data_IF_069838865316
#
_entry.id   IF_069838865316
#
_cell.length_a   1.000
_cell.length_b   1.000
_cell.length_c   1.000
_cell.angle_alpha   90.00
_cell.angle_beta   90.00
_cell.angle_gamma   90.00
#
_symmetry.space_group_name_H-M   'P 1'
#
loop_
_entity.id
_entity.type
_entity.pdbx_description
1 polymer ?
#
# COMPACT_ATOMS: atom_id res chain seq x y z
N UNK A 1 4.67 -18.09 5.61
CA UNK A 1 4.52 -16.96 4.21
C UNK A 1 5.52 -18.24 3.49
N UNK A 2 4.99 -18.48 2.05
CA UNK A 2 5.90 -19.50 0.76
C UNK A 2 6.52 -18.28 0.17
N UNK A 3 7.26 -18.75 -0.51
CA UNK A 3 8.02 -18.11 -1.46
C UNK A 3 7.40 -17.49 -2.20
N UNK A 4 5.76 -17.85 -3.04
CA UNK A 4 5.09 -16.97 -3.90
C UNK A 4 5.21 -15.61 -2.94
N UNK A 5 4.27 -15.49 -1.84
CA UNK A 5 3.92 -14.84 -0.86
C UNK A 5 5.05 -13.71 -0.36
N UNK A 6 6.42 -14.11 -0.50
CA UNK A 6 7.25 -13.39 -0.21
C UNK A 6 7.74 -12.62 -1.70
N UNK A 7 8.04 -13.43 -2.41
CA UNK A 7 7.50 -12.83 -4.15
C UNK A 7 7.14 -11.47 -4.20
N UNK A 8 5.51 -12.07 -3.67
CA UNK A 8 4.45 -10.73 -4.12
C UNK A 8 5.03 -9.47 -3.14
N UNK A 9 4.94 -9.52 -2.02
CA UNK A 9 5.76 -8.40 -1.32
C UNK A 9 6.89 -8.14 -1.60
N UNK A 10 8.14 -8.49 -2.33
CA UNK A 10 8.65 -7.64 -2.46
C UNK A 10 8.47 -6.74 -4.28
N UNK A 11 7.41 -7.54 -4.36
CA UNK A 11 7.26 -6.67 -5.81
C UNK A 11 6.24 -5.50 -5.67
N UNK A 12 5.09 -5.17 -4.48
CA UNK A 12 4.75 -4.40 -4.03
C UNK A 12 5.52 -3.44 -3.24
N UNK A 13 6.22 -3.98 -2.55
CA UNK A 13 7.36 -2.99 -1.87
C UNK A 13 7.84 -2.20 -2.77
N UNK A 14 8.62 -2.38 -4.02
CA UNK A 14 9.64 -2.16 -5.31
C UNK A 14 8.42 -1.33 -5.81
N UNK A 15 7.11 -1.63 -6.05
CA UNK A 15 6.09 -0.97 -7.20
C UNK A 15 5.90 0.56 -6.25
N UNK A 16 5.28 0.14 -5.23
CA UNK A 16 4.63 1.29 -4.01
C UNK A 16 4.99 1.78 -3.45
N UNK A 17 6.55 1.78 -3.28
CA UNK A 17 7.47 2.68 -2.10
C UNK A 17 7.85 3.78 -2.94
N UNK A 18 8.60 3.84 -4.54
CA UNK A 18 8.74 4.76 -5.17
C UNK A 18 7.45 6.28 -5.31
N UNK A 19 6.59 5.78 -5.35
CA UNK A 19 5.27 6.18 -5.70
C UNK A 19 4.58 7.12 -4.66
N UNK A 20 4.36 6.14 -3.57
CA UNK A 20 4.21 6.62 -2.32
C UNK A 20 5.26 7.67 -1.58
N UNK A 21 6.29 7.66 -1.65
CA UNK A 21 7.50 8.34 -1.21
C UNK A 21 7.14 9.56 -2.38
N UNK A 22 7.45 9.57 -3.48
CA UNK A 22 7.32 10.98 -4.15
C UNK A 22 6.37 11.71 -4.01
N UNK A 23 4.97 11.10 -3.53
CA UNK A 23 3.65 11.96 -3.06
C UNK A 23 4.46 12.40 -1.67
N UNK A 24 5.20 12.37 -1.05
CA UNK A 24 5.02 12.15 0.42
C UNK A 24 6.61 13.37 0.36
N UNK A 25 6.99 13.57 -0.39
CA UNK A 25 7.96 14.28 -0.73
C UNK A 25 7.52 15.19 -1.30
N UNK A 26 6.88 15.30 -2.62
CA UNK A 26 6.33 16.39 -3.23
C UNK A 26 5.36 17.20 -2.26
N UNK A 27 4.81 16.95 -1.31
CA UNK A 27 3.83 17.46 -0.48
C UNK A 27 4.10 17.92 1.04
N UNK A 28 5.49 17.30 0.74
CA UNK A 28 6.17 18.45 2.34
C UNK A 28 5.91 17.29 3.53
N UNK A 29 5.27 15.80 3.74
CA UNK A 29 4.65 15.12 4.83
C UNK A 29 5.56 14.78 5.49
N UNK A 30 6.91 14.20 4.97
CA UNK A 30 7.61 13.59 5.64
C UNK A 30 9.38 13.53 4.71
N UNK A 31 10.19 13.40 6.10
CA UNK A 31 11.97 13.19 5.36
C UNK A 31 11.99 11.94 4.74
N UNK A 32 12.56 12.03 3.88
CA UNK A 32 13.24 11.22 2.77
C UNK A 32 13.07 9.29 3.50
N UNK A 33 14.12 9.55 4.69
CA UNK A 33 14.30 8.05 5.48
C UNK A 33 12.62 7.75 5.99
N UNK A 34 12.02 8.68 6.29
CA UNK A 34 10.86 8.56 7.20
C UNK A 34 9.98 8.26 6.29
N UNK A 35 9.75 8.61 5.42
CA UNK A 35 9.28 8.11 4.06
C UNK A 35 9.20 6.99 3.39
N UNK A 36 10.19 6.51 3.15
CA UNK A 36 10.86 5.05 2.77
C UNK A 36 10.58 4.31 4.24
N UNK A 37 10.41 4.29 5.39
CA UNK A 37 10.90 3.35 6.59
C UNK A 37 8.91 3.25 6.69
N UNK A 38 8.23 4.54 6.09
CA UNK A 38 6.89 4.36 6.67
C UNK A 38 5.80 3.41 5.76
N UNK A 39 6.55 4.02 3.75
CA UNK A 39 6.09 3.20 3.20
C UNK A 39 5.89 1.67 3.07
N UNK A 40 7.75 1.51 3.31
CA UNK A 40 7.68 -0.40 3.19
C UNK A 40 7.32 -1.02 4.74
N UNK A 41 7.01 -0.30 6.02
CA UNK A 41 6.64 -0.96 7.24
C UNK A 41 4.91 -1.07 7.11
N UNK A 42 4.46 -0.30 6.33
CA UNK A 42 2.78 -0.26 5.95
C UNK A 42 2.35 -1.49 5.26
N UNK A 43 3.62 -1.69 4.03
CA UNK A 43 3.44 -2.62 3.45
C UNK A 43 3.91 -3.91 4.03
N UNK A 44 4.49 -4.16 4.49
CA UNK A 44 4.99 -5.29 5.57
C UNK A 44 4.10 -5.85 6.70
N UNK A 45 3.26 -5.05 7.12
CA UNK A 45 2.20 -4.72 7.73
C UNK A 45 0.84 -5.51 7.38
N UNK A 46 0.35 -4.77 5.70
CA UNK A 46 -0.96 -4.94 5.20
C UNK A 46 -0.56 -6.36 4.21
N UNK A 47 -0.08 -6.69 3.53
CA UNK A 47 0.36 -7.32 2.61
C UNK A 47 0.36 -9.06 3.10
N UNK A 48 1.03 -9.45 3.86
CA UNK A 48 0.66 -11.13 5.02
C UNK A 48 -0.67 -11.18 5.21
N UNK A 49 -1.28 -10.33 6.00
CA UNK A 49 -2.57 -10.37 6.21
C UNK A 49 -3.12 -10.11 4.86
N UNK A 50 -3.27 -9.99 4.53
CA UNK A 50 -4.08 -9.74 2.61
C UNK A 50 -3.65 -11.24 1.81
N UNK A 51 -2.98 -11.41 1.99
CA UNK A 51 -2.23 -12.59 1.33
C UNK A 51 -2.70 -13.79 1.88
N UNK A 52 -2.61 -13.74 3.41
CA UNK A 52 -3.66 -14.91 4.01
C UNK A 52 -5.06 -14.97 3.95
N UNK A 53 -5.95 -14.35 3.61
CA UNK A 53 -7.53 -14.07 4.08
C UNK A 53 -7.64 -14.18 2.35
N UNK A 54 -6.94 -13.66 1.23
CA UNK A 54 -7.33 -13.65 -0.14
C UNK A 54 -7.09 -15.14 -0.75
N UNK A 55 -6.69 -16.15 0.12
CA UNK A 55 -6.23 -17.53 -0.39
C UNK A 55 -7.87 -17.82 -0.47
N UNK A 56 -8.90 -17.80 0.47
CA UNK A 56 -10.18 -17.98 0.90
C UNK A 56 -11.39 -17.99 0.26
N UNK A 57 -11.11 -16.33 -1.05
CA UNK A 57 -11.09 -15.52 -1.61
C UNK A 57 -12.41 -16.13 -2.55
N UNK A 58 -13.56 -16.45 -2.75
CA UNK A 58 -14.24 -17.08 -4.10
C UNK A 58 -15.22 -16.34 -4.90
N UNK A 59 -14.79 -14.92 -4.91
CA UNK A 59 -15.21 -14.18 -6.16
C UNK A 59 -14.69 -12.91 -5.69
N UNK A 60 -14.99 -11.75 -6.88
CA UNK A 60 -13.62 -10.70 -7.40
C UNK A 60 -14.52 -9.38 -6.02
N UNK A 61 -15.67 -9.57 -6.00
CA UNK A 61 -16.18 -8.77 -4.98
C UNK A 61 -15.61 -8.69 -3.81
N UNK A 62 -15.29 -9.93 -2.84
CA UNK A 62 -14.16 -10.49 -1.75
C UNK A 62 -12.99 -9.40 -1.82
N UNK A 63 -12.31 -9.45 -2.94
CA UNK A 63 -11.19 -8.60 -3.51
C UNK A 63 -11.21 -7.31 -3.59
N UNK A 64 -12.27 -6.74 -4.20
CA UNK A 64 -12.53 -5.27 -3.90
C UNK A 64 -12.93 -4.86 -2.54
N UNK A 65 -13.93 -5.97 -1.73
CA UNK A 65 -13.65 -5.15 -0.53
C UNK A 65 -12.47 -5.31 0.43
N UNK A 66 -11.56 -6.47 -0.25
CA UNK A 66 -10.47 -6.05 0.58
C UNK A 66 -9.16 -5.13 0.43
N UNK A 67 -8.97 -4.67 -0.97
CA UNK A 67 -8.30 -3.72 -1.33
C UNK A 67 -9.02 -1.93 -0.71
N UNK A 68 -10.19 -1.82 -0.66
CA UNK A 68 -10.83 -1.08 0.04
C UNK A 68 -10.52 -1.16 1.34
N UNK A 69 -10.46 -1.84 2.13
CA UNK A 69 -9.87 -2.46 3.42
C UNK A 69 -8.58 -1.94 3.65
N UNK A 70 -7.86 -2.37 2.74
CA UNK A 70 -6.43 -1.97 3.03
C UNK A 70 -5.72 -0.94 2.54
N UNK A 71 -6.35 0.01 1.62
CA UNK A 71 -6.23 1.20 1.62
C UNK A 71 -6.56 2.40 2.40
N UNK A 72 -7.98 1.80 3.21
CA UNK A 72 -8.47 2.68 4.51
C UNK A 72 -7.09 2.41 5.76
N UNK A 73 -6.84 0.93 5.63
CA UNK A 73 -6.00 0.92 6.85
C UNK A 73 -4.00 1.77 6.46
N UNK A 74 -4.12 1.62 5.33
CA UNK A 74 -2.59 1.94 4.76
C UNK A 74 -2.77 3.57 4.72
N UNK A 75 -3.88 4.24 4.42
CA UNK A 75 -4.04 5.50 4.29
C UNK A 75 -3.66 6.38 5.93
N UNK A 76 -4.64 5.13 6.68
CA UNK A 76 -4.51 5.56 8.41
C UNK A 76 -2.90 5.42 9.20
N UNK A 77 -2.50 4.20 8.56
CA UNK A 77 -1.04 3.97 9.30
C UNK A 77 -0.04 5.57 8.66
N UNK A 78 -0.28 5.80 7.52
CA UNK A 78 0.53 6.74 7.08
C UNK A 78 0.09 8.38 7.11
N UNK A 79 -1.18 8.45 7.24
CA UNK A 79 -1.45 9.66 7.87
C UNK A 79 -0.95 10.20 9.52
N UNK A 80 -1.04 8.67 10.09
CA UNK A 80 -0.22 8.91 11.88
C UNK A 80 1.17 9.30 10.93
N UNK A 81 2.11 8.12 10.22
CA UNK A 81 3.42 8.38 10.11
C UNK A 81 4.23 9.08 9.64
N UNK A 82 2.75 9.82 8.42
CA UNK A 82 3.86 11.30 7.80
C UNK A 82 3.29 12.54 8.92
N UNK A 83 2.29 12.29 9.41
CA UNK A 83 1.56 13.41 10.65
C UNK A 83 0.71 14.02 9.43
N UNK A 84 0.43 13.74 8.50
CA UNK A 84 -0.88 14.28 7.40
C UNK A 84 -2.28 14.72 8.15
N UNK A 85 -2.61 15.95 8.19
CA UNK A 85 -3.36 16.45 9.15
C UNK A 85 -4.34 17.25 7.86
N UNK A 86 -4.35 17.85 7.21
CA UNK A 86 -5.12 18.56 6.38
C UNK A 86 -5.96 17.32 5.98
N UNK A 87 -7.51 17.87 5.93
CA UNK A 87 -8.48 17.09 5.09
C UNK A 87 -7.93 16.42 3.55
N UNK A 88 -7.23 17.89 2.67
CA UNK A 88 -7.18 17.78 1.32
C UNK A 88 -5.82 17.06 1.22
N UNK A 89 -5.29 16.85 2.48
CA UNK A 89 -3.66 16.20 2.50
C UNK A 89 -4.20 14.31 2.25
N UNK A 90 -5.28 14.29 3.54
CA UNK A 90 -5.96 12.90 3.42
C UNK A 90 -6.28 12.50 2.33
N UNK A 91 -6.96 13.35 1.51
CA UNK A 91 -7.58 12.95 0.27
C UNK A 91 -6.79 12.52 -0.57
N UNK A 92 -5.58 13.52 -0.72
CA UNK A 92 -4.49 13.22 -1.47
C UNK A 92 -3.87 11.53 -1.55
N UNK A 93 -3.38 11.62 0.03
CA UNK A 93 -2.89 10.39 0.15
C UNK A 93 -3.63 9.49 -0.03
N UNK A 94 -4.93 9.01 0.04
CA UNK A 94 -5.61 8.28 -0.05
C UNK A 94 -5.82 7.20 -1.56
N UNK A 95 -5.80 8.90 -2.39
CA UNK A 95 -5.53 8.94 -3.78
C UNK A 95 -4.28 8.16 -4.22
N UNK A 96 -2.84 8.26 -4.02
CA UNK A 96 -2.16 8.06 -3.91
C UNK A 96 -1.56 6.55 -3.30
N UNK A 97 -2.16 5.91 -2.28
CA UNK A 97 -2.65 4.35 -1.76
C UNK A 97 -3.32 3.50 -2.76
N UNK A 98 -4.32 4.38 -3.03
CA UNK A 98 -5.07 3.79 -4.26
C UNK A 98 -4.37 3.57 -5.56
N UNK A 99 -3.54 4.18 -6.11
CA UNK A 99 -2.89 4.44 -7.05
C UNK A 99 -1.76 3.55 -7.18
N UNK A 100 -0.87 3.46 -5.93
CA UNK A 100 0.10 2.72 -5.95
C UNK A 100 -0.64 0.70 -5.74
N UNK A 101 -1.76 0.69 -4.67
CA UNK A 101 -1.75 -0.71 -4.59
C UNK A 101 -2.60 -1.35 -6.05
N UNK A 102 -3.86 -0.10 -6.54
CA UNK A 102 -3.98 -0.79 -8.52
C UNK A 102 -2.82 -0.88 -9.44
N UNK A 103 -1.43 -0.27 -9.20
CA UNK A 103 -0.16 -0.44 -9.76
C UNK A 103 0.73 -2.18 -9.58
N UNK A 104 0.53 -1.96 -7.78
CA UNK A 104 1.21 -3.05 -7.57
C UNK A 104 0.32 -4.88 -7.62
N UNK A 105 -1.20 -4.39 -7.79
CA UNK A 105 -2.14 -5.38 -8.10
C UNK A 105 -1.75 -5.97 -9.45
N UNK A 106 -2.15 -4.60 -10.65
CA UNK A 106 -1.58 -4.83 -11.68
C UNK A 106 0.00 -6.00 -12.17
N UNK A 107 1.00 -4.92 -12.06
CA UNK A 107 2.05 -5.90 -11.91
C UNK A 107 2.25 -7.27 -11.26
N UNK A 108 1.31 -7.59 -9.61
CA UNK A 108 1.40 -9.08 -9.39
C UNK A 108 0.57 -9.87 -10.60
N UNK A 109 -0.37 -9.32 -11.13
CA UNK A 109 -1.57 -10.19 -12.45
C UNK A 109 -0.08 -10.43 -13.57
N UNK A 110 0.62 -9.76 -13.90
CA UNK A 110 1.49 -10.11 -14.85
C UNK A 110 2.68 -10.82 -14.41
N UNK A 111 3.29 -11.10 -13.11
CA UNK A 111 4.24 -12.15 -12.91
C UNK A 111 3.28 -13.26 -12.60
N UNK A 112 4.14 -14.53 -13.26
CA UNK A 112 3.23 -15.65 -13.25
C UNK A 112 3.51 -16.57 -12.34
#
# INVERSE_FOLDING_TARGET
MTARAWAALALTIIVETPVLVAFARRAGWSTPGRAVAAAVGVNVLTQPLLYAVSARFTSSAQLVAAEVAVVAVETTLLSWWWRVRAREGVTTLALAVVAANALSTAAGLLVP
#
